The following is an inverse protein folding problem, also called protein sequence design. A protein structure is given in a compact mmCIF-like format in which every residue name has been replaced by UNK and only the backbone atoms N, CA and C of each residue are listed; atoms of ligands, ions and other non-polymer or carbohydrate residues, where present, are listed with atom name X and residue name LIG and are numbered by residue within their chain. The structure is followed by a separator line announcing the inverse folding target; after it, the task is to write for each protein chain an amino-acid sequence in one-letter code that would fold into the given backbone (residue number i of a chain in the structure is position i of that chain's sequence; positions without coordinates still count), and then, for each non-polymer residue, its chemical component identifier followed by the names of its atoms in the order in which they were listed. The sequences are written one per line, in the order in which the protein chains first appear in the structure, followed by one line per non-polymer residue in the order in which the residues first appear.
data_IF_513240131396
#
_entry.id   IF_513240131396
#
_cell.length_a   1.000
_cell.length_b   1.000
_cell.length_c   1.000
_cell.angle_alpha   90.00
_cell.angle_beta   90.00
_cell.angle_gamma   90.00
#
_symmetry.space_group_name_H-M   'P 1'
#
loop_
_entity.id
_entity.type
_entity.pdbx_description
1 polymer ?
#
# COMPACT_ATOMS: atom_id res chain seq x y z
N UNK A 1 -8.80 -3.86 22.76
CA UNK A 1 -9.24 -3.96 21.56
C UNK A 1 -7.60 -4.01 20.98
N UNK A 2 -7.58 -4.81 19.88
CA UNK A 2 -6.23 -4.61 19.51
C UNK A 2 -5.62 -3.46 18.79
N UNK A 3 -4.41 -2.88 18.86
CA UNK A 3 -4.60 -1.37 18.20
C UNK A 3 -4.02 -1.30 16.51
N UNK A 4 -4.46 -0.90 16.42
CA UNK A 4 -4.09 -0.13 14.74
C UNK A 4 -3.30 0.29 14.30
N UNK A 5 -3.11 -0.21 12.83
CA UNK A 5 -1.96 1.02 12.08
C UNK A 5 -1.76 1.92 12.45
N UNK A 6 -3.35 2.63 12.70
CA UNK A 6 -3.36 4.15 12.09
C UNK A 6 -2.99 4.89 13.54
N UNK A 7 -2.86 4.09 14.43
CA UNK A 7 -2.61 4.30 16.28
C UNK A 7 -0.93 4.83 15.96
N UNK A 8 -0.13 4.64 14.82
CA UNK A 8 1.40 4.80 15.11
C UNK A 8 1.91 6.14 14.78
N UNK A 9 1.31 7.00 14.26
CA UNK A 9 1.83 8.15 14.04
C UNK A 9 1.14 8.91 15.61
N UNK A 10 -0.36 9.05 15.89
CA UNK A 10 -0.68 9.73 17.27
C UNK A 10 0.04 9.27 18.06
N UNK A 11 0.44 7.61 18.90
CA UNK A 11 1.48 7.39 19.27
C UNK A 11 2.87 8.05 19.39
N UNK A 12 3.82 8.40 18.39
CA UNK A 12 4.60 8.65 18.29
C UNK A 12 5.06 10.23 18.17
N UNK A 13 3.75 10.98 18.24
CA UNK A 13 3.29 12.21 18.21
C UNK A 13 3.24 12.62 19.58
N UNK A 14 2.84 11.45 20.43
CA UNK A 14 2.63 11.16 21.95
C UNK A 14 3.99 11.18 22.48
N UNK A 15 4.69 10.26 21.95
CA UNK A 15 6.44 10.43 22.31
C UNK A 15 6.77 11.54 22.14
N UNK A 16 6.53 12.19 21.24
CA UNK A 16 7.56 13.56 21.14
C UNK A 16 6.73 14.50 21.86
N UNK A 17 6.13 14.58 23.05
CA UNK A 17 4.84 15.70 23.84
C UNK A 17 4.21 16.65 22.47
N UNK A 18 3.76 16.06 21.84
CA UNK A 18 2.63 16.88 21.09
C UNK A 18 1.69 16.85 21.85
N UNK A 19 0.73 18.55 22.18
CA UNK A 19 -0.09 18.47 22.74
C UNK A 19 -1.88 17.73 22.13
N UNK A 20 -2.85 16.83 22.71
CA UNK A 20 -3.74 16.27 22.05
C UNK A 20 -3.15 15.07 21.15
N UNK A 21 -2.01 14.55 21.25
CA UNK A 21 -1.80 13.16 20.96
C UNK A 21 -2.22 12.12 21.94
N UNK A 22 -2.44 10.94 21.27
CA UNK A 22 -3.48 9.95 21.83
C UNK A 22 -2.40 9.01 21.61
N UNK A 23 -1.53 8.18 22.96
CA UNK A 23 -0.99 7.09 22.82
C UNK A 23 -1.89 5.85 23.22
N UNK A 24 -2.35 5.28 22.12
CA UNK A 24 -2.73 3.89 22.34
C UNK A 24 -2.83 2.38 22.05
N UNK A 25 -1.17 2.71 21.86
CA UNK A 25 -0.39 1.47 21.89
C UNK A 25 0.46 1.68 22.96
N UNK A 26 0.57 2.76 24.11
CA UNK A 26 1.08 2.83 24.98
C UNK A 26 2.65 2.51 24.91
N UNK A 27 3.16 3.40 23.89
CA UNK A 27 4.45 3.37 23.66
C UNK A 27 5.07 4.11 24.26
N UNK A 28 4.72 5.75 24.83
CA UNK A 28 5.18 6.33 26.19
C UNK A 28 5.65 5.51 26.83
N UNK A 29 4.72 4.82 27.75
CA UNK A 29 4.82 4.01 29.02
C UNK A 29 6.35 3.15 28.62
N UNK A 30 5.89 2.81 27.57
CA UNK A 30 7.55 1.36 27.45
C UNK A 30 8.79 1.87 26.97
N UNK A 31 9.12 3.59 26.42
CA UNK A 31 9.86 4.34 26.65
C UNK A 31 10.24 4.71 28.26
N UNK A 32 9.59 4.17 28.87
CA UNK A 32 9.90 4.88 30.15
C UNK A 32 10.39 6.15 31.34
N UNK A 33 11.23 6.16 31.32
CA UNK A 33 11.38 7.87 32.08
C UNK A 33 12.19 8.80 31.67
N UNK A 34 12.73 7.99 30.00
CA UNK A 34 13.75 8.80 28.87
C UNK A 34 13.27 9.63 28.81
N UNK A 35 13.98 10.67 28.36
CA UNK A 35 13.43 11.54 27.50
C UNK A 35 13.70 11.61 25.86
N UNK A 36 12.57 10.95 25.00
CA UNK A 36 12.91 10.83 23.83
C UNK A 36 12.47 12.16 23.05
N UNK A 37 13.27 12.75 22.18
CA UNK A 37 13.27 13.96 21.63
C UNK A 37 13.07 13.79 19.68
N UNK A 38 13.30 12.24 19.49
CA UNK A 38 13.51 11.87 18.34
C UNK A 38 12.70 10.61 18.45
N UNK A 39 12.14 10.85 17.06
CA UNK A 39 10.91 9.24 16.54
C UNK A 39 11.49 8.33 15.19
N UNK A 40 11.87 8.09 14.93
CA UNK A 40 12.21 6.80 13.72
C UNK A 40 10.93 5.85 13.24
N UNK A 41 9.79 6.16 12.70
CA UNK A 41 8.60 4.99 12.19
C UNK A 41 9.11 4.95 10.59
N UNK A 42 9.59 3.43 10.87
CA UNK A 42 9.97 2.63 9.44
C UNK A 42 8.69 2.18 9.40
N UNK A 43 7.80 2.34 7.61
CA UNK A 43 7.08 1.49 7.57
C UNK A 43 7.90 0.21 6.25
N UNK A 44 7.62 -1.29 6.74
CA UNK A 44 8.23 -2.13 5.44
C UNK A 44 6.61 -2.62 4.78
N UNK A 45 6.75 -2.05 3.69
CA UNK A 45 5.10 -2.66 2.93
C UNK A 45 5.22 -4.27 3.03
N UNK A 46 4.24 -4.89 2.79
CA UNK A 46 4.18 -6.07 3.02
C UNK A 46 4.44 -7.07 4.42
N UNK A 47 4.75 -6.40 5.39
CA UNK A 47 5.49 -7.41 6.26
C UNK A 47 4.51 -7.53 7.39
N UNK A 48 3.44 -8.77 7.39
CA UNK A 48 2.32 -8.65 8.35
C UNK A 48 2.83 -10.19 9.37
N UNK A 49 1.90 -9.53 10.42
CA UNK A 49 2.38 -10.56 11.18
C UNK A 49 2.30 -11.74 11.26
N UNK A 50 1.64 -12.58 10.42
CA UNK A 50 1.27 -14.01 9.93
C UNK A 50 2.44 -14.63 9.61
N UNK A 51 3.25 -13.28 8.64
CA UNK A 51 4.39 -13.80 8.06
C UNK A 51 5.68 -14.24 8.43
N UNK A 52 5.71 -13.46 9.88
CA UNK A 52 7.18 -13.14 10.64
C UNK A 52 7.32 -14.36 11.08
N UNK A 53 7.37 -15.61 11.20
CA UNK A 53 7.53 -16.91 11.50
C UNK A 53 8.54 -17.79 10.53
N UNK A 54 7.75 -17.40 9.06
CA UNK A 54 8.79 -17.68 7.93
C UNK A 54 9.77 -16.73 7.43
N UNK A 55 9.69 -15.98 8.34
CA UNK A 55 11.06 -14.73 8.04
C UNK A 55 12.10 -14.55 8.91
N UNK A 56 11.96 -15.34 9.60
CA UNK A 56 12.80 -15.66 10.99
C UNK A 56 13.89 -16.60 10.66
N UNK A 57 13.73 -17.75 9.68
CA UNK A 57 14.45 -18.43 9.24
C UNK A 57 15.84 -17.66 8.66
N UNK A 58 15.95 -16.50 8.49
CA UNK A 58 17.01 -15.63 7.27
C UNK A 58 16.71 -14.24 7.74
N UNK A 59 16.09 -13.93 8.40
CA UNK A 59 16.44 -12.63 9.44
C UNK A 59 16.38 -12.63 10.52
N UNK A 60 17.74 -12.43 11.44
CA UNK A 60 18.35 -12.59 12.52
C UNK A 60 17.71 -11.65 13.86
N UNK A 61 17.26 -10.15 13.11
CA UNK A 61 16.93 -9.23 13.81
C UNK A 61 15.23 -9.57 13.88
N UNK A 62 14.47 -9.89 13.10
CA UNK A 62 13.06 -10.16 13.13
C UNK A 62 13.15 -11.32 14.16
N UNK A 63 13.39 -12.25 13.88
CA UNK A 63 13.58 -13.57 14.70
C UNK A 63 13.91 -13.15 15.99
N UNK A 64 14.99 -12.06 16.67
CA UNK A 64 15.00 -11.88 17.61
C UNK A 64 13.90 -10.92 18.03
N UNK A 65 13.10 -10.21 17.77
CA UNK A 65 11.93 -9.84 17.88
C UNK A 65 10.94 -10.62 18.06
N UNK A 66 11.01 -11.46 17.17
CA UNK A 66 9.42 -12.63 17.11
C UNK A 66 9.93 -13.43 18.66
N UNK A 67 11.20 -13.88 18.92
CA UNK A 67 11.31 -13.85 20.22
C UNK A 67 11.35 -13.68 21.78
N UNK A 68 10.86 -12.01 21.62
CA UNK A 68 11.15 -11.31 22.70
C UNK A 68 12.43 -10.68 23.04
N UNK A 69 13.30 -11.40 22.66
CA UNK A 69 14.80 -11.08 22.81
C UNK A 69 15.44 -9.63 22.34
N UNK A 70 14.36 -8.48 20.96
CA UNK A 70 14.72 -7.47 20.88
C UNK A 70 13.69 -6.53 20.94
N UNK A 71 13.18 -5.59 21.48
CA UNK A 71 12.02 -4.81 21.31
C UNK A 71 10.90 -5.27 21.99
N UNK A 72 10.26 -5.10 21.46
CA UNK A 72 8.43 -5.35 21.46
C UNK A 72 7.44 -5.77 20.73
N UNK A 73 6.65 -6.75 20.62
CA UNK A 73 5.92 -6.91 18.97
C UNK A 73 4.67 -7.07 19.61
N UNK A 74 3.88 -5.95 18.85
CA UNK A 74 2.47 -6.10 19.14
C UNK A 74 1.66 -5.89 17.57
N UNK A 75 0.64 -6.83 18.10
CA UNK A 75 0.18 -7.28 16.56
C UNK A 75 -0.77 -6.17 16.09
N UNK A 76 -0.88 -5.39 15.12
CA UNK A 76 -1.86 -4.36 14.52
C UNK A 76 -2.88 -4.63 13.82
N UNK A 77 -4.06 -4.17 13.82
CA UNK A 77 -4.54 -4.25 12.65
C UNK A 77 -4.24 -3.41 11.47
N UNK A 78 -4.60 -3.73 10.25
CA UNK A 78 -4.83 -3.00 8.80
C UNK A 78 -6.00 -2.11 9.25
N UNK A 79 -6.16 -1.53 7.92
CA UNK A 79 -7.26 -1.27 7.43
C UNK A 79 -8.27 -1.77 6.72
N UNK A 80 -9.11 -1.95 6.16
CA UNK A 80 -9.76 -2.67 5.34
C UNK A 80 -9.97 -1.32 4.20
N UNK A 81 -10.08 -1.60 2.92
CA UNK A 81 -9.27 -2.76 2.08
C UNK A 81 -8.12 -2.71 3.00
N UNK A 82 -7.42 -3.47 2.53
CA UNK A 82 -5.87 -3.50 3.71
C UNK A 82 -4.67 -3.38 2.10
N UNK A 83 -5.02 -2.55 1.84
CA UNK A 83 -3.91 -1.83 0.82
C UNK A 83 -3.29 -0.89 1.20
N UNK A 84 -1.62 -0.51 0.22
CA UNK A 84 -0.51 0.70 0.12
C UNK A 84 -1.43 1.43 0.39
N UNK A 85 -2.22 2.26 -0.34
CA UNK A 85 -3.07 3.45 -0.65
C UNK A 85 -3.84 3.88 0.41
N UNK A 86 -4.68 2.91 0.41
CA UNK A 86 -5.67 3.00 1.87
C UNK A 86 -4.64 3.13 3.56
N UNK A 87 -3.75 2.20 3.87
CA UNK A 87 -3.07 1.94 4.75
C UNK A 87 -2.61 3.26 4.92
N UNK A 88 -1.32 3.79 3.92
CA UNK A 88 -0.72 4.63 4.26
C UNK A 88 -1.45 5.93 4.40
N UNK A 89 -2.62 6.51 3.75
CA UNK A 89 -3.45 7.51 4.24
C UNK A 89 -4.12 7.34 5.52
N UNK A 90 -4.15 6.07 5.98
CA UNK A 90 -4.66 6.13 7.18
C UNK A 90 -3.72 6.03 8.21
N UNK A 91 -2.25 5.47 8.05
CA UNK A 91 -1.33 5.99 8.89
C UNK A 91 -0.79 7.18 9.18
N UNK A 92 -0.81 7.85 8.23
CA UNK A 92 -0.60 9.10 8.26
C UNK A 92 -1.40 10.31 8.75
N UNK A 93 -2.74 10.17 8.53
CA UNK A 93 -4.04 10.76 9.18
C UNK A 93 -4.13 10.20 10.79
N UNK A 94 -4.09 9.14 10.92
CA UNK A 94 -5.05 8.72 11.79
C UNK A 94 -6.15 8.27 11.67
N UNK A 95 -6.66 8.49 10.55
CA UNK A 95 -8.36 8.30 10.24
C UNK A 95 -8.92 7.35 9.67
N UNK A 96 -10.16 6.83 9.74
CA UNK A 96 -10.02 5.56 9.17
C UNK A 96 -10.46 5.84 7.36
N UNK A 97 -10.71 4.31 6.37
CA UNK A 97 -10.92 5.04 5.54
C UNK A 97 -11.74 5.91 4.71
N UNK A 98 -12.89 5.43 5.58
CA UNK A 98 -14.29 6.19 4.99
C UNK A 98 -13.78 7.69 5.50
N UNK A 99 -12.93 8.36 6.04
CA UNK A 99 -13.17 9.39 6.77
C UNK A 99 -12.10 10.20 5.76
N UNK A 100 -11.11 9.42 5.20
CA UNK A 100 -9.76 10.22 4.74
C UNK A 100 -10.22 9.85 2.93
N UNK A 101 -11.15 9.43 2.59
CA UNK A 101 -11.63 8.87 1.41
C UNK A 101 -10.65 8.51 0.11
N UNK A 102 -9.47 7.75 0.65
CA UNK A 102 -8.89 6.72 -0.32
C UNK A 102 -8.94 5.18 -0.15
N UNK A 103 -9.91 4.34 -0.75
CA UNK A 103 -10.48 2.99 -0.68
C UNK A 103 -9.92 2.15 -1.53
N UNK A 104 -8.60 2.56 -2.10
CA UNK A 104 -7.88 1.34 -2.14
C UNK A 104 -6.90 1.45 -3.88
N UNK A 105 -6.59 1.18 -4.34
CA UNK A 105 -5.73 1.32 -5.50
C UNK A 105 -6.61 2.00 -6.72
N UNK A 106 -7.67 1.77 -6.67
CA UNK A 106 -8.49 2.71 -8.05
C UNK A 106 -9.91 2.49 -7.92
N UNK A 107 -10.45 4.08 -7.62
CA UNK A 107 -11.64 4.24 -7.08
C UNK A 107 -12.14 5.24 -8.57
N UNK A 108 -13.32 5.40 -8.69
CA UNK A 108 -13.91 5.90 -9.84
C UNK A 108 -14.19 7.74 -8.80
N UNK A 109 -13.48 8.43 -10.22
CA UNK A 109 -14.39 9.81 -9.01
C UNK A 109 -15.60 10.10 -9.45
N UNK A 110 -15.97 10.93 -8.40
CA UNK A 110 -17.37 11.03 -8.07
C UNK A 110 -17.67 11.98 -9.33
N UNK A 111 -19.38 11.88 -9.46
CA UNK A 111 -20.23 12.38 -10.68
C UNK A 111 -19.32 11.93 -12.36
N UNK A 112 -18.16 11.12 -12.22
CA UNK A 112 -17.53 10.97 -13.49
C UNK A 112 -17.74 9.20 -13.61
N UNK A 113 -17.25 8.60 -15.08
CA UNK A 113 -16.70 7.35 -15.63
C UNK A 113 -15.34 6.96 -15.26
N UNK A 114 -14.33 8.58 -15.25
CA UNK A 114 -12.63 8.65 -14.64
C UNK A 114 -12.74 7.55 -13.54
N UNK A 115 -12.11 6.97 -13.51
CA UNK A 115 -11.06 5.93 -12.48
C UNK A 115 -9.76 6.57 -12.24
N UNK A 116 -9.75 7.38 -11.12
CA UNK A 116 -8.45 7.57 -10.45
C UNK A 116 -7.61 6.69 -10.34
N UNK A 117 -6.02 6.33 -10.26
CA UNK A 117 -5.76 5.13 -9.78
C UNK A 117 -4.46 5.85 -8.63
N UNK A 118 -4.31 5.39 -7.29
CA UNK A 118 -3.71 6.78 -6.50
C UNK A 118 -2.13 6.29 -6.66
N UNK A 119 -1.75 5.28 -7.05
CA UNK A 119 0.24 5.19 -6.63
C UNK A 119 0.25 6.20 -8.64
N UNK A 120 -0.70 6.25 -9.04
CA UNK A 120 -0.38 6.88 -10.77
C UNK A 120 -0.91 7.94 -10.67
N UNK A 121 -1.62 8.72 -9.18
CA UNK A 121 -2.01 9.97 -9.34
C UNK A 121 -1.10 11.22 -9.04
N UNK A 122 -1.62 12.09 -9.49
CA UNK A 122 -0.83 13.53 -9.61
C UNK A 122 -1.34 14.37 -8.50
N UNK A 123 -2.00 15.53 -9.39
CA UNK A 123 -2.45 16.41 -9.01
C UNK A 123 -3.75 16.49 -9.40
N UNK A 124 -4.75 15.95 -10.21
CA UNK A 124 -5.82 15.80 -10.79
C UNK A 124 -7.08 14.42 -10.20
N UNK A 125 -7.55 14.86 -9.65
CA UNK A 125 -8.18 15.71 -8.43
C UNK A 125 -7.17 16.28 -7.81
N UNK A 126 -6.96 17.36 -7.10
CA UNK A 126 -6.60 17.81 -6.16
C UNK A 126 -6.34 17.32 -5.05
N UNK A 127 -5.06 16.76 -4.48
CA UNK A 127 -5.07 15.71 -3.55
C UNK A 127 -5.34 16.23 -2.49
N UNK A 128 -5.52 17.56 -2.12
CA UNK A 128 -5.78 18.40 -0.78
C UNK A 128 -7.27 18.26 -0.98
N UNK A 129 -7.99 18.11 -1.75
CA UNK A 129 -9.46 18.16 -1.93
C UNK A 129 -10.07 16.87 -2.12
N UNK A 130 -9.22 16.07 -2.42
CA UNK A 130 -9.51 14.59 -2.23
C UNK A 130 -9.37 13.91 -0.96
N UNK A 131 -8.20 14.05 -0.21
CA UNK A 131 -8.19 13.70 1.27
C UNK A 131 -8.12 15.40 1.69
N UNK A 132 -8.93 15.12 2.44
CA UNK A 132 -9.25 16.44 3.45
C UNK A 132 -8.71 16.29 4.70
N UNK A 133 -8.48 15.00 5.36
CA UNK A 133 -8.07 14.71 6.93
C UNK A 133 -6.70 16.05 6.79
N UNK A 134 -6.35 16.12 8.23
CA UNK A 134 -5.01 16.83 8.20
C UNK A 134 -4.22 15.33 8.58
N UNK A 135 -2.83 15.51 8.31
CA UNK A 135 -2.18 14.39 8.46
C UNK A 135 -1.06 14.38 9.67
N UNK A 136 -0.60 13.62 10.58
CA UNK A 136 0.60 13.70 11.62
C UNK A 136 1.39 15.13 11.09
N UNK A 137 1.69 14.79 9.89
CA UNK A 137 2.65 15.63 9.42
C UNK A 137 2.13 16.81 9.98
N UNK A 138 1.14 17.49 9.43
CA UNK A 138 0.77 18.63 9.31
C UNK A 138 0.74 19.02 10.88
N UNK A 139 -0.07 18.10 11.87
CA UNK A 139 -0.15 18.53 13.28
C UNK A 139 1.37 18.75 14.12
N UNK A 140 1.96 18.16 13.65
CA UNK A 140 3.91 17.83 14.15
C UNK A 140 3.82 19.53 14.02
N UNK A 141 3.91 20.08 12.73
CA UNK A 141 4.62 21.24 11.73
C UNK A 141 3.77 22.09 12.86
N UNK A 142 2.19 21.89 12.95
CA UNK A 142 1.71 23.11 14.13
C UNK A 142 2.07 22.92 15.02
N UNK A 143 2.54 22.31 15.60
CA UNK A 143 2.99 21.86 17.31
C UNK A 143 4.48 22.52 17.47
N UNK A 144 4.89 22.95 16.39
CA UNK A 144 6.41 23.31 15.99
C UNK A 144 7.31 22.03 16.38
N UNK A 145 7.01 20.37 16.04
CA UNK A 145 7.88 19.68 15.96
C UNK A 145 8.46 19.85 14.65
N UNK A 146 9.57 19.25 14.08
CA UNK A 146 9.77 18.60 12.74
C UNK A 146 9.45 17.32 12.42
N UNK A 147 9.29 17.23 11.22
CA UNK A 147 8.63 15.92 10.81
C UNK A 147 9.64 15.61 9.58
N UNK A 148 10.07 14.84 8.72
CA UNK A 148 10.82 14.17 8.09
C UNK A 148 10.15 13.26 7.36
N UNK A 149 9.93 13.15 5.72
CA UNK A 149 10.00 11.78 5.16
C UNK A 149 10.68 11.13 4.81
N UNK A 150 11.57 10.38 4.52
CA UNK A 150 12.69 9.59 3.98
C UNK A 150 12.11 8.79 2.99
N UNK A 151 11.86 9.06 1.75
CA UNK A 151 11.37 8.46 0.17
C UNK A 151 11.77 8.02 -0.51
N UNK A 152 11.42 7.05 -1.34
CA UNK A 152 12.31 6.83 -2.82
C UNK A 152 11.45 7.90 -3.87
N UNK A 153 12.99 8.49 -4.26
CA UNK A 153 12.59 9.51 -5.18
C UNK A 153 11.73 9.33 -6.10
N UNK A 154 11.16 8.90 -6.86
CA UNK A 154 10.34 8.26 -7.75
C UNK A 154 8.72 8.76 -7.18
N UNK A 155 8.57 8.77 -5.56
CA UNK A 155 7.38 8.66 -5.18
C UNK A 155 6.71 9.65 -5.01
N UNK A 156 7.84 11.00 -4.91
CA UNK A 156 7.68 12.44 -4.70
C UNK A 156 6.94 13.03 -5.93
N UNK A 157 6.20 14.00 -5.17
CA UNK A 157 5.07 14.53 -6.11
C UNK A 157 3.92 13.53 -6.73
N UNK A 158 3.53 12.42 -6.57
CA UNK A 158 2.53 11.70 -6.41
C UNK A 158 1.59 12.38 -5.20
N UNK A 159 0.32 11.93 -5.77
CA UNK A 159 -1.07 13.00 -5.16
C UNK A 159 -1.14 12.07 -4.45
N UNK A 160 -0.61 10.49 -3.76
CA UNK A 160 -0.81 9.58 -2.99
C UNK A 160 0.22 10.12 -1.82
N UNK A 161 1.61 10.16 -2.32
CA UNK A 161 2.39 11.05 -1.21
C UNK A 161 2.11 11.85 -0.88
N UNK A 162 1.55 12.89 -1.26
CA UNK A 162 0.89 14.44 -0.43
C UNK A 162 -0.75 13.85 0.40
N UNK A 163 -1.18 12.99 0.07
CA UNK A 163 -2.40 12.49 0.71
C UNK A 163 -1.81 12.19 2.18
N UNK A 164 -0.75 11.39 2.50
CA UNK A 164 -0.25 10.55 3.23
C UNK A 164 0.65 11.01 4.08
N UNK A 165 1.26 12.25 3.47
CA UNK A 165 2.28 12.79 3.85
C UNK A 165 2.46 14.24 4.07
N UNK A 166 1.61 14.79 3.51
CA UNK A 166 1.54 16.75 3.47
C UNK A 166 1.58 16.99 4.85
N UNK A 167 2.62 18.45 4.50
CA UNK A 167 3.38 18.75 5.83
C UNK A 167 4.60 18.24 6.32
N UNK A 168 5.20 17.20 6.04
CA UNK A 168 6.13 16.53 5.93
C UNK A 168 6.94 17.26 4.99
N UNK A 169 8.97 17.68 5.58
CA UNK A 169 9.64 17.24 4.95
C UNK A 169 10.55 16.60 4.05
N UNK A 170 10.27 16.42 2.80
CA UNK A 170 10.42 15.15 2.01
C UNK A 170 11.98 15.18 1.68
N UNK A 171 12.42 13.93 1.43
CA UNK A 171 14.26 13.53 1.93
C UNK A 171 14.12 12.67 0.80
N UNK A 172 14.36 12.95 -0.59
CA UNK A 172 14.58 12.04 -1.85
C UNK A 172 15.54 10.82 -1.04
N UNK A 173 15.44 9.80 -1.77
CA UNK A 173 16.40 8.27 -1.59
C UNK A 173 16.41 8.12 -3.10
N UNK A 174 17.48 8.18 -3.90
CA UNK A 174 17.63 7.47 -5.18
C UNK A 174 18.24 5.88 -5.19
N UNK A 175 17.99 5.12 -5.95
CA UNK A 175 18.14 3.80 -6.23
C UNK A 175 19.61 3.80 -5.97
N UNK A 176 20.77 4.19 -5.94
CA UNK A 176 22.31 4.30 -5.37
C UNK A 176 22.49 4.90 -4.30
N UNK A 177 21.66 5.33 -3.25
CA UNK A 177 21.59 5.80 -2.59
C UNK A 177 22.22 4.73 -1.27
N UNK A 178 22.52 5.11 -0.25
CA UNK A 178 22.81 4.36 0.98
C UNK A 178 21.49 4.48 1.85
N UNK A 179 20.66 3.91 1.60
CA UNK A 179 19.02 4.20 2.22
C UNK A 179 19.28 4.58 4.22
N UNK A 180 19.85 3.48 4.76
CA UNK A 180 20.09 3.37 5.48
C UNK A 180 20.80 4.50 6.25
N UNK A 181 21.97 5.16 5.65
CA UNK A 181 22.69 6.15 5.72
C UNK A 181 22.01 7.68 5.94
N UNK A 182 21.01 7.86 4.71
CA UNK A 182 20.06 8.91 4.92
C UNK A 182 18.96 9.04 5.68
N UNK A 183 18.84 8.09 6.05
CA UNK A 183 17.57 7.61 7.56
C UNK A 183 18.22 8.21 8.41
N UNK A 184 19.65 7.51 8.82
CA UNK A 184 20.61 7.98 9.86
C UNK A 184 20.68 9.00 10.14
N UNK A 185 21.27 9.88 8.93
CA UNK A 185 21.85 11.18 8.54
C UNK A 185 20.59 12.30 9.07
N UNK A 186 19.42 12.07 8.46
CA UNK A 186 18.32 12.55 8.92
C UNK A 186 17.50 12.61 10.50
N UNK A 187 17.77 10.95 10.92
CA UNK A 187 17.72 11.29 12.32
C UNK A 187 18.24 12.13 13.48
N UNK A 188 19.56 11.86 13.21
CA UNK A 188 20.86 12.71 14.05
C UNK A 188 20.66 14.40 13.50
N UNK A 189 20.61 14.38 12.61
CA UNK A 189 20.10 16.16 12.33
C UNK A 189 19.53 17.09 12.76
N UNK A 190 18.40 16.73 13.98
CA UNK A 190 17.84 17.66 14.37
C UNK A 190 16.59 16.60 15.50
N UNK A 191 15.89 16.98 16.45
CA UNK A 191 15.07 16.65 16.96
C UNK A 191 13.27 16.31 16.38
N UNK A 192 13.13 15.78 16.93
CA UNK A 192 11.63 15.09 15.58
C UNK A 192 10.98 14.16 15.22
N UNK A 193 10.22 14.06 14.06
CA UNK A 193 9.77 12.44 13.39
C UNK A 193 10.97 12.32 12.90
N UNK A 194 10.90 11.54 12.04
CA UNK A 194 11.54 10.80 10.58
C UNK A 194 10.75 9.36 10.34
N UNK A 195 10.51 9.31 9.31
CA UNK A 195 9.50 8.85 8.52
C UNK A 195 10.15 7.75 7.31
N UNK A 196 10.31 6.41 7.10
CA UNK A 196 11.06 5.59 6.46
C UNK A 196 10.47 4.41 5.81
N UNK A 197 10.48 4.74 4.80
CA UNK A 197 9.42 3.44 4.12
C UNK A 197 10.60 2.49 2.94
N UNK A 198 10.39 1.37 2.68
CA UNK A 198 10.70 0.18 1.83
C UNK A 198 9.42 -0.41 1.16
N UNK A 199 9.34 -0.71 -0.11
CA UNK A 199 8.56 -1.76 -0.27
C UNK A 199 9.49 -3.23 -1.08
N UNK A 200 10.46 -3.21 -0.65
CA UNK A 200 11.55 -4.71 -1.17
C UNK A 200 10.69 -5.64 -0.94
N UNK A 201 10.08 -6.13 0.60
CA UNK A 201 9.80 -7.33 0.74
C UNK A 201 7.99 -7.16 -0.15
N UNK A 202 7.23 -6.52 -0.48
CA UNK A 202 6.05 -6.58 -0.35
C UNK A 202 5.87 -6.53 -2.24
N UNK A 203 7.57 -5.93 -2.98
CA UNK A 203 7.65 -5.91 -4.51
C UNK A 203 8.13 -7.83 -4.48
N UNK A 204 8.78 -8.23 -4.05
CA UNK A 204 9.16 -9.45 -4.01
C UNK A 204 8.05 -10.47 -3.82
N UNK A 205 7.18 -10.34 -3.11
CA UNK A 205 5.95 -11.37 -2.58
C UNK A 205 5.05 -11.04 -3.85
N UNK A 206 4.74 -10.10 -4.31
CA UNK A 206 3.99 -9.84 -5.59
C UNK A 206 4.64 -10.38 -7.19
N UNK A 207 6.05 -10.02 -6.74
CA UNK A 207 6.65 -10.70 -8.35
C UNK A 207 6.52 -12.00 -8.68
N UNK A 208 7.31 -13.05 -7.19
CA UNK A 208 7.60 -14.24 -6.77
C UNK A 208 6.95 -15.15 -6.05
N UNK A 209 5.92 -14.81 -5.28
CA UNK A 209 5.01 -14.91 -4.66
C UNK A 209 5.67 -15.30 -2.76
N UNK A 210 4.90 -14.76 -1.74
CA UNK A 210 5.48 -15.03 -0.53
C UNK A 210 5.82 -16.57 -0.13
N UNK A 211 6.71 -16.99 0.33
CA UNK A 211 7.96 -17.96 0.34
C UNK A 211 8.85 -18.68 -0.52
N UNK A 212 8.78 -17.71 -1.39
CA UNK A 212 10.13 -17.68 -2.95
C UNK A 212 11.30 -17.15 -2.04
N UNK A 213 12.19 -17.89 -2.50
CA UNK A 213 13.49 -17.32 -2.65
C UNK A 213 13.93 -15.55 -2.55
N UNK A 214 13.30 -15.37 -3.86
CA UNK A 214 13.22 -13.87 -3.60
C UNK A 214 12.79 -12.76 -2.63
N UNK A 215 11.78 -13.46 -2.01
CA UNK A 215 11.07 -12.40 -0.90
C UNK A 215 11.76 -13.21 0.42
N UNK A 216 12.60 -14.08 0.65
CA UNK A 216 13.23 -14.64 1.68
C UNK A 216 14.57 -13.38 1.39
N UNK A 217 15.47 -13.65 0.58
CA UNK A 217 16.14 -12.40 0.07
C UNK A 217 15.76 -11.09 0.52
N UNK A 218 14.78 -10.48 -0.10
CA UNK A 218 13.84 -9.06 0.66
C UNK A 218 14.19 -9.45 1.79
N UNK A 219 13.60 -9.98 2.87
CA UNK A 219 13.38 -10.10 3.72
C UNK A 219 14.85 -9.99 5.06
N UNK A 220 16.07 -10.85 3.86
CA UNK A 220 17.20 -10.25 4.78
C UNK A 220 17.82 -8.95 4.36
N UNK A 221 17.08 -8.73 3.16
CA UNK A 221 17.77 -6.96 3.19
C UNK A 221 16.92 -6.52 4.09
N UNK A 222 15.73 -6.49 4.27
CA UNK A 222 14.69 -5.50 5.49
C UNK A 222 15.55 -5.79 6.55
N UNK A 223 15.48 -6.65 7.23
CA UNK A 223 16.50 -6.92 8.54
C UNK A 223 18.14 -6.23 8.86
N UNK A 224 18.56 -6.28 7.51
CA UNK A 224 20.18 -5.42 7.43
C UNK A 224 20.07 -4.44 7.80
N UNK A 225 18.94 -3.65 6.60
CA UNK A 225 18.45 -2.05 6.80
C UNK A 225 17.57 -1.88 8.98
N UNK A 226 17.50 -2.81 8.95
CA UNK A 226 16.50 -2.53 10.11
C UNK A 226 17.28 -2.58 11.67
N UNK A 227 18.61 -3.74 11.26
CA UNK A 227 19.83 -3.71 12.10
C UNK A 227 20.53 -2.60 11.95
N UNK A 228 21.06 -1.89 11.33
CA UNK A 228 21.76 -0.83 10.94
C UNK A 228 20.99 0.13 11.63
N UNK A 229 20.19 0.90 11.10
CA UNK A 229 18.94 1.53 12.20
C UNK A 229 19.07 1.31 13.29
N UNK A 230 18.83 0.49 14.26
CA UNK A 230 18.72 0.35 15.34
C UNK A 230 20.03 0.00 15.82
N UNK A 231 20.97 -0.08 15.21
CA UNK A 231 22.94 0.33 15.99
C UNK A 231 23.06 1.54 16.03
N UNK A 232 22.24 2.48 15.17
CA UNK A 232 22.98 4.07 14.82
C UNK A 232 21.99 4.28 15.49
N UNK A 233 20.64 4.07 16.38
CA UNK A 233 19.82 5.46 17.08
C UNK A 233 20.51 6.06 18.06
N UNK A 234 20.29 7.27 18.29
CA UNK A 234 20.50 8.15 19.64
C UNK A 234 20.02 7.60 21.17
N UNK A 235 20.16 7.65 22.17
CA UNK A 235 20.25 7.24 23.77
C UNK A 235 18.44 7.99 23.37
N UNK A 236 18.56 9.32 23.28
CA UNK A 236 17.21 9.71 23.24
C UNK A 236 16.65 9.59 21.71
N UNK A 237 16.06 8.44 21.07
CA UNK A 237 15.39 8.31 19.97
C UNK A 237 14.59 6.84 20.48
N UNK A 238 13.17 6.66 19.95
CA UNK A 238 13.06 5.45 20.05
C UNK A 238 12.71 5.14 18.28
N UNK A 239 12.74 4.08 17.86
CA UNK A 239 12.28 3.33 16.81
C UNK A 239 10.90 2.26 16.60
N UNK A 240 9.72 3.00 15.98
CA UNK A 240 8.89 2.16 15.31
C UNK A 240 9.23 1.58 14.30
N UNK A 241 8.68 0.35 14.31
CA UNK A 241 8.55 -0.25 13.00
C UNK A 241 7.37 -0.90 12.82
N UNK A 242 6.86 -1.16 11.77
CA UNK A 242 5.13 -1.53 11.13
C UNK A 242 5.05 -1.74 10.09
N UNK A 243 3.89 -2.20 9.58
CA UNK A 243 3.83 -2.71 8.30
C UNK A 243 2.18 -2.08 7.71
N UNK A 244 2.20 -2.12 6.45
CA UNK A 244 0.42 -1.19 6.25
C UNK A 244 -0.60 -2.70 5.74
N UNK A 245 0.33 -3.36 5.65
CA UNK A 245 -0.81 -4.83 5.34
C UNK A 245 0.21 -6.02 5.39
N UNK A 246 -0.20 -7.24 5.70
CA UNK A 246 0.50 -8.46 4.99
C UNK A 246 0.20 -9.09 3.51
N UNK A 247 0.20 -10.51 3.40
CA UNK A 247 -0.01 -10.87 2.06
C UNK A 247 0.04 -12.45 2.16
N UNK A 248 -0.63 -13.21 1.37
CA UNK A 248 -0.98 -14.48 0.79
C UNK A 248 -0.77 -14.66 -0.50
N UNK A 249 -0.31 -15.71 -1.09
CA UNK A 249 -0.53 -16.63 -2.69
C UNK A 249 -2.24 -16.91 -2.78
N UNK A 250 -2.59 -16.37 -4.20
CA UNK A 250 -3.38 -17.13 -4.55
C UNK A 250 -3.50 -17.13 -5.48
N UNK A 251 -4.21 -18.91 -5.17
CA UNK A 251 -3.65 -20.08 -6.37
C UNK A 251 -4.82 -19.78 -7.54
N UNK A 252 -4.74 -20.11 -8.47
CA UNK A 252 -5.45 -19.89 -9.94
C UNK A 252 -6.93 -19.92 -10.12
N UNK A 253 -7.15 -21.23 -9.57
CA UNK A 253 -8.23 -21.74 -9.28
C UNK A 253 -9.69 -20.50 -8.11
N UNK A 254 -8.98 -19.96 -7.33
CA UNK A 254 -9.35 -19.00 -6.67
C UNK A 254 -9.58 -17.25 -7.01
N UNK A 255 -9.13 -17.63 -8.55
CA UNK A 255 -8.96 -16.39 -9.03
C UNK A 255 -10.92 -16.08 -9.68
N UNK A 256 -11.33 -15.16 -9.77
CA UNK A 256 -12.71 -14.83 -10.20
C UNK A 256 -12.35 -13.84 -11.70
N UNK A 257 -12.58 -14.27 -13.23
CA UNK A 257 -12.29 -13.23 -13.95
C UNK A 257 -13.89 -12.46 -14.61
N UNK A 258 -13.95 -11.47 -14.08
CA UNK A 258 -15.36 -10.88 -14.69
C UNK A 258 -15.77 -11.16 -15.85
N UNK A 259 -14.82 -11.03 -16.90
CA UNK A 259 -14.82 -10.37 -18.20
C UNK A 259 -15.11 -12.62 -18.99
N UNK A 260 -14.93 -13.43 -17.95
CA UNK A 260 -14.91 -14.78 -18.33
C UNK A 260 -16.67 -15.42 -17.83
N UNK A 261 -17.51 -14.32 -17.09
CA UNK A 261 -18.87 -14.00 -16.52
C UNK A 261 -19.58 -13.17 -16.93
N UNK A 262 -20.35 -13.10 -18.13
CA UNK A 262 -21.09 -12.62 -18.86
C UNK A 262 -22.43 -11.52 -17.65
N UNK A 263 -22.85 -12.70 -16.51
CA UNK A 263 -23.54 -12.29 -15.73
C UNK A 263 -23.01 -11.24 -15.27
N UNK A 264 -21.28 -11.47 -14.33
CA UNK A 264 -20.95 -10.12 -13.36
C UNK A 264 -20.47 -8.78 -14.48
N UNK A 265 -20.08 -9.33 -15.84
CA UNK A 265 -20.54 -7.86 -16.73
C UNK A 265 -21.91 -7.03 -17.00
N UNK A 266 -22.72 -7.52 -16.92
CA UNK A 266 -23.79 -7.39 -16.96
C UNK A 266 -24.50 -6.05 -16.28
N UNK A 267 -24.64 -4.72 -17.31
CA UNK A 267 -25.13 -3.37 -16.82
C UNK A 267 -23.73 -3.24 -15.50
N UNK A 268 -22.55 -3.53 -15.34
CA UNK A 268 -21.52 -2.63 -14.72
C UNK A 268 -20.60 -1.42 -16.10
N UNK A 269 -21.17 -0.59 -15.73
CA UNK A 269 -20.36 0.21 -16.86
C UNK A 269 -18.64 0.92 -16.58
N UNK A 270 -18.43 0.80 -15.09
CA UNK A 270 -17.35 0.84 -14.15
C UNK A 270 -16.65 0.04 -13.40
N UNK A 271 -15.64 -0.78 -13.87
CA UNK A 271 -14.87 -1.59 -12.72
C UNK A 271 -13.95 -0.84 -12.00
N UNK A 272 -13.55 -0.85 -10.78
CA UNK A 272 -12.54 -0.12 -9.86
C UNK A 272 -12.29 -1.05 -8.83
N UNK A 273 -11.45 -0.31 -7.88
CA UNK A 273 -11.20 -0.84 -6.74
C UNK A 273 -9.87 -2.16 -7.39
N UNK A 274 -9.65 -3.06 -6.37
CA UNK A 274 -8.57 -4.37 -6.13
C UNK A 274 -8.38 -5.47 -6.48
N UNK A 275 -8.02 -6.45 -6.24
CA UNK A 275 -8.67 -8.23 -6.42
C UNK A 275 -8.42 -8.33 -5.06
N UNK A 276 -9.79 -8.68 -4.99
CA UNK A 276 -10.68 -9.03 -3.63
C UNK A 276 -11.30 -7.60 -2.86
N UNK A 277 -11.21 -6.46 -3.45
CA UNK A 277 -11.99 -5.61 -3.32
C UNK A 277 -12.77 -4.70 -4.53
N UNK A 278 -13.08 -5.23 -5.32
CA UNK A 278 -13.81 -4.77 -6.49
C UNK A 278 -15.26 -3.74 -6.32
N UNK A 279 -15.14 -2.45 -7.03
CA UNK A 279 -16.77 -1.57 -7.13
C UNK A 279 -16.44 -1.49 -8.62
N UNK A 280 -18.23 -2.61 -8.44
CA UNK A 280 -18.78 -2.38 -9.95
C UNK A 280 -19.80 -1.29 -9.92
N UNK A 281 -19.96 0.14 -10.59
CA UNK A 281 -20.51 1.15 -10.42
C UNK A 281 -21.88 0.21 -12.03
N UNK A 282 -23.24 0.42 -11.48
CA UNK A 282 -24.21 0.12 -12.37
C UNK A 282 -24.30 1.13 -13.67
N UNK A 283 -24.74 0.57 -14.91
CA UNK A 283 -25.72 1.50 -15.26
C UNK A 283 -26.85 2.16 -14.93
N UNK A 284 -26.70 3.27 -15.38
CA UNK A 284 -28.29 3.88 -14.69
C UNK A 284 -29.36 3.15 -15.74
N UNK A 285 -30.02 2.39 -14.88
CA UNK A 285 -31.46 2.13 -15.34
C UNK A 285 -32.09 3.75 -16.24
N UNK A 286 -32.69 3.66 -17.37
CA UNK A 286 -33.64 4.67 -18.04
C UNK A 286 -34.74 4.81 -16.39
N UNK A 287 -34.31 5.75 -16.03
CA UNK A 287 -35.80 6.60 -14.79
C UNK A 287 -37.02 5.99 -15.69
N UNK A 288 -38.42 5.46 -15.37
CA UNK A 288 -39.12 4.94 -16.12
C UNK A 288 -40.16 6.86 -16.27
N UNK A 289 -40.01 7.17 -17.63
CA UNK A 289 -40.47 7.96 -17.99
C UNK A 289 -42.00 8.11 -17.57
N UNK A 290 -42.56 8.28 -16.72
CA UNK A 290 -44.15 8.82 -16.08
C UNK A 290 -44.20 9.52 -17.29
N UNK A 291 -44.85 9.05 -18.47
CA UNK A 291 -46.09 9.59 -19.16
C UNK A 291 -47.08 10.78 -18.80
N UNK A 292 -46.97 11.42 -19.01
CA UNK A 292 -47.93 13.19 -19.22
C UNK A 292 -49.64 12.32 -19.25
N UNK A 293 -49.59 10.99 -18.63
CA UNK A 293 -51.39 10.62 -18.20
C UNK A 293 -51.74 10.38 -16.52
N UNK A 294 -52.19 11.21 -16.02
CA UNK A 294 -52.33 11.02 -14.86
C UNK A 294 -53.22 9.81 -13.53
N UNK A 295 -53.61 9.80 -12.67
CA UNK A 295 -53.91 8.28 -12.39
C UNK A 295 -55.32 8.07 -12.66
N UNK A 296 -54.82 6.45 -13.05
CA UNK A 296 -56.30 5.93 -13.65
C UNK A 296 -56.16 4.44 -12.94
N UNK A 297 -56.10 4.36 -11.44
CA UNK A 297 -56.41 2.79 -10.94
C UNK A 297 -57.41 2.36 -11.28
N UNK A 298 -57.25 1.56 -11.64
CA UNK A 298 -58.04 0.01 -11.87
C UNK A 298 -57.58 -1.14 -11.39
N UNK A 299 -58.33 -1.31 -10.53
CA UNK A 299 -58.04 -2.25 -9.80
C UNK A 299 -58.56 -3.88 -10.45
N UNK A 300 -57.78 -4.78 -10.79
CA UNK A 300 -58.02 -6.08 -11.29
C UNK A 300 -56.47 -7.03 -10.70
N UNK A 301 -56.73 -7.90 -9.15
CA UNK A 301 -55.59 -8.76 -8.70
C UNK A 301 -55.10 -9.89 -9.10
N UNK A 302 -54.08 -10.27 -8.97
CA UNK A 302 -53.63 -11.44 -9.03
C UNK A 302 -52.08 -11.57 -8.59
N UNK A 303 -51.17 -11.51 -7.82
CA UNK A 303 -49.82 -11.78 -7.84
C UNK A 303 -49.02 -13.01 -8.66
N UNK A 304 -48.30 -12.58 -9.50
CA UNK A 304 -47.20 -13.39 -10.62
C UNK A 304 -46.49 -13.93 -9.22
N UNK A 305 -47.13 -14.89 -8.80
CA UNK A 305 -45.54 -16.00 -8.32
C UNK A 305 -44.41 -16.62 -9.37
N UNK A 306 -43.33 -16.68 -9.15
CA UNK A 306 -42.32 -17.03 -10.10
C UNK A 306 -42.47 -18.28 -10.79
N UNK A 307 -42.18 -18.12 -12.05
CA UNK A 307 -41.99 -19.56 -12.52
C UNK A 307 -41.39 -19.56 -13.77
N UNK A 308 -39.73 -20.39 -13.71
CA UNK A 308 -39.55 -20.88 -14.43
C UNK A 308 -39.69 -20.83 -15.99
N UNK A 309 -39.12 -20.20 -17.00
CA UNK A 309 -38.99 -20.61 -18.13
C UNK A 309 -37.30 -20.88 -18.76
N UNK A 310 -37.19 -21.98 -19.14
CA UNK A 310 -35.67 -22.43 -19.86
C UNK A 310 -36.53 -21.45 -21.35
N UNK A 311 -35.15 -21.25 -22.42
CA UNK A 311 -34.72 -20.95 -23.14
C UNK A 311 -33.37 -21.33 -23.73
N UNK A 312 -33.55 -22.32 -25.01
CA UNK A 312 -32.63 -22.80 -25.86
C UNK A 312 -31.14 -21.65 -26.14
N UNK A 313 -30.09 -22.29 -26.64
CA UNK A 313 -28.83 -21.50 -27.44
C UNK A 313 -29.00 -20.68 -28.96
N UNK A 314 -28.19 -19.31 -28.94
CA UNK A 314 -28.94 -19.21 -30.57
C UNK A 314 -27.52 -18.20 -30.62
N UNK A 315 -26.88 -18.30 -31.63
CA UNK A 315 -25.99 -17.47 -32.49
C UNK A 315 -24.42 -16.76 -31.58
N UNK A 316 -23.68 -17.53 -31.71
CA UNK A 316 -21.81 -17.24 -31.57
C UNK A 316 -21.31 -15.32 -32.41
N UNK A 317 -20.88 -14.84 -31.47
CA UNK A 317 -20.69 -13.42 -32.61
C UNK A 317 -18.98 -13.38 -32.10
N UNK A 318 -17.99 -13.64 -32.95
CA UNK A 318 -16.71 -13.36 -31.93
C UNK A 318 -16.30 -11.62 -32.13
N UNK A 319 -15.81 -10.95 -30.86
CA UNK A 319 -15.63 -10.09 -30.96
C UNK A 319 -13.58 -10.05 -30.17
N UNK A 320 -12.73 -9.25 -30.37
CA UNK A 320 -11.42 -9.65 -30.27
C UNK A 320 -11.44 -9.82 -28.56
N UNK A 321 -10.43 -10.75 -28.62
CA UNK A 321 -9.92 -10.74 -26.93
C UNK A 321 -9.43 -9.53 -26.70
N UNK A 322 -9.80 -8.60 -25.31
CA UNK A 322 -8.94 -7.72 -24.88
C UNK A 322 -8.50 -8.47 -23.75
N UNK A 323 -7.52 -9.12 -23.59
CA UNK A 323 -6.18 -9.49 -22.40
C UNK A 323 -6.50 -8.52 -21.96
N UNK A 324 -6.83 -8.26 -20.89
CA UNK A 324 -6.40 -7.48 -19.26
C UNK A 324 -5.30 -8.53 -18.52
N UNK A 325 -4.00 -7.69 -19.15
CA UNK A 325 -2.99 -8.35 -18.60
C UNK A 325 -2.24 -7.17 -17.79
N UNK A 326 -3.54 -6.90 -17.02
CA UNK A 326 -3.17 -5.70 -15.79
C UNK A 326 -1.87 -5.62 -14.37
N UNK A 327 -0.55 -6.42 -15.86
CA UNK A 327 -0.10 -6.87 -14.21
C UNK A 327 1.63 -6.78 -14.98
N UNK A 328 2.43 -5.68 -15.66
CA UNK A 328 3.21 -5.42 -16.07
C UNK A 328 3.95 -3.78 -16.66
N UNK A 329 4.54 -3.45 -15.99
CA UNK A 329 5.34 -2.10 -15.98
C UNK A 329 6.83 -1.71 -15.41
N UNK A 330 7.78 -1.86 -15.78
CA UNK A 330 8.83 -2.26 -16.83
C UNK A 330 10.23 -3.01 -16.45
N UNK A 331 10.57 -3.49 -17.06
CA UNK A 331 12.62 -3.55 -16.90
C UNK A 331 12.92 -3.01 -18.15
N UNK A 332 14.68 -2.39 -18.20
CA UNK A 332 15.21 -1.85 -19.37
C UNK A 332 15.20 -2.76 -20.42
N UNK A 333 15.59 -1.76 -21.64
CA UNK A 333 16.06 -2.81 -22.41
C UNK A 333 17.18 -2.32 -23.19
N UNK A 334 18.42 -3.11 -23.06
CA UNK A 334 19.50 -2.57 -24.16
C UNK A 334 19.37 -3.84 -24.96
N UNK A 335 19.56 -3.90 -26.19
CA UNK A 335 19.78 -4.46 -27.66
C UNK A 335 20.92 -3.63 -27.90
N UNK A 336 22.34 -3.65 -28.10
CA UNK A 336 23.33 -3.79 -28.53
C UNK A 336 23.33 -4.75 -29.62
N UNK A 337 23.70 -4.67 -31.15
CA UNK A 337 23.51 -5.65 -31.82
C UNK A 337 24.57 -6.89 -32.06
N UNK A 338 24.27 -7.70 -32.71
CA UNK A 338 24.83 -8.98 -33.26
C UNK A 338 26.01 -8.56 -34.23
N UNK A 339 27.12 -8.92 -34.35
CA UNK A 339 28.32 -9.22 -35.34
C UNK A 339 28.43 -10.82 -35.15
N UNK A 340 28.42 -11.85 -36.49
CA UNK A 340 29.02 -12.80 -36.67
C UNK A 340 30.50 -13.03 -36.08
N UNK A 341 30.27 -14.78 -35.17
CA UNK A 341 31.38 -15.76 -35.32
C UNK A 341 32.06 -16.18 -36.92
N UNK A 342 33.16 -16.40 -36.86
CA UNK A 342 33.20 -17.77 -37.59
C UNK A 342 34.35 -18.31 -36.16
N UNK A 343 34.30 -19.28 -36.73
CA UNK A 343 34.64 -20.98 -35.61
C UNK A 343 36.10 -20.82 -35.88
N UNK A 344 36.68 -22.01 -34.88
CA UNK A 344 38.01 -22.80 -34.52
C UNK A 344 39.64 -22.00 -34.97
N UNK A 345 40.07 -22.92 -33.56
CA UNK A 345 41.30 -23.47 -33.33
C UNK A 345 42.14 -23.30 -33.58
N UNK A 346 42.83 -23.56 -31.50
CA UNK A 346 44.22 -23.86 -31.53
C UNK A 346 45.42 -23.01 -31.07
N UNK A 347 45.86 -22.90 -30.04
CA UNK A 347 47.22 -23.31 -29.78
C UNK A 347 47.55 -22.54 -28.35
N UNK A 348 48.28 -23.32 -27.28
CA UNK A 348 49.19 -23.50 -26.60
C UNK A 348 49.89 -21.84 -25.69
N UNK A 349 49.61 -21.91 -24.40
CA UNK A 349 50.75 -21.13 -23.62
C UNK A 349 51.88 -21.70 -23.71
N UNK A 350 53.34 -21.31 -23.72
CA UNK A 350 53.88 -21.30 -22.55
C UNK A 350 54.24 -19.78 -22.17
N UNK A 351 54.32 -19.53 -20.54
CA UNK A 351 55.08 -18.20 -20.09
C UNK A 351 55.87 -16.94 -20.68
N UNK A 352 56.13 -16.53 -19.92
CA UNK A 352 56.42 -16.44 -18.54
C UNK A 352 55.67 -15.07 -17.39
#
# INVERSE_FOLDING_TARGET
MPGSLRDVLPAAAALLGVPGAVDTLAVTERAGSDRIDRVLVVLVDGLGWHLLPQLAGGAPLLASVLGGATGRLTRLECTFPSTTPTSLVSLGTGAAPGEHGVLGFTLRVPGTETVLNHVRWRDDPSPAVWQPVPTWFQRLKEAGVSARAVLPALFLGSGLTEAAYRGAEFRPAGPADDYAQLVVDDLRSAPGLVYGYTAELDTAAHVFGVGSEQWHAAAASVDTLLSRLLEALPPNAALLVTADHGGLNVPPEARIDLDADARLARGVRVVAGEPGSATCTPSRAPRPTCGPRGPRCSAAGRPCTAASRRWAPGCSGRSPRRTWSGWATWWWSARATRRCWPARTSRRKPRA
#
